data_IF_860548908755
#
_entry.id   IF_860548908755
#
_cell.length_a   1.000
_cell.length_b   1.000
_cell.length_c   1.000
_cell.angle_alpha   90.00
_cell.angle_beta   90.00
_cell.angle_gamma   90.00
#
_symmetry.space_group_name_H-M   'P 1'
#
loop_
_entity.id
_entity.type
_entity.pdbx_description
1 polymer ?
#
# COMPACT_ATOMS: atom_id res chain seq x y z
N UNK A 1 1.22 8.59 2.05
CA UNK A 1 1.71 7.33 1.56
C UNK A 1 0.73 6.64 1.24
N UNK A 2 0.29 6.78 -0.42
CA UNK A 2 -0.50 5.73 -0.67
C UNK A 2 0.59 4.04 -0.94
N UNK A 3 -0.88 3.32 -0.30
CA UNK A 3 -0.18 1.75 -0.20
C UNK A 3 0.04 1.52 -1.90
N UNK A 4 1.19 0.51 -1.74
CA UNK A 4 0.66 -0.26 -2.84
C UNK A 4 0.55 -1.84 -3.03
N UNK A 5 0.56 -2.44 -4.12
CA UNK A 5 0.03 -3.65 -4.79
C UNK A 5 0.93 -4.77 -3.40
N UNK A 6 2.45 -4.35 -3.75
CA UNK A 6 3.52 -5.41 -2.94
C UNK A 6 2.84 -5.54 -1.19
N UNK A 7 2.20 -4.00 -0.60
CA UNK A 7 1.81 -4.33 0.68
C UNK A 7 0.68 -5.23 0.62
N UNK A 8 -0.26 -5.04 -0.27
CA UNK A 8 -1.38 -5.76 -0.38
C UNK A 8 -1.51 -7.16 -0.02
N UNK A 9 -0.67 -7.72 -0.67
CA UNK A 9 -0.21 -9.04 -1.17
C UNK A 9 0.75 -10.01 -0.01
N UNK A 10 1.36 -8.82 0.82
CA UNK A 10 2.17 -9.06 1.91
C UNK A 10 1.23 -9.56 2.90
N UNK A 11 0.50 -8.76 2.97
CA UNK A 11 -0.78 -8.53 3.74
C UNK A 11 -1.66 -10.08 3.69
N UNK A 12 -2.14 -10.55 2.22
CA UNK A 12 -2.45 -11.87 2.12
C UNK A 12 -2.00 -12.48 1.93
N UNK A 13 -0.63 -12.54 2.00
CA UNK A 13 0.21 -13.96 2.64
C UNK A 13 0.17 -14.04 3.60
N UNK A 14 0.39 -13.50 4.97
CA UNK A 14 0.17 -12.95 6.47
C UNK A 14 -0.68 -13.87 6.73
N UNK A 15 -2.29 -13.22 5.93
CA UNK A 15 -3.27 -13.84 6.60
C UNK A 15 -3.66 -15.56 6.37
N UNK A 16 -2.81 -15.68 4.85
CA UNK A 16 -3.07 -17.29 4.49
C UNK A 16 -2.07 -18.40 5.51
N UNK A 17 -1.05 -17.43 5.78
CA UNK A 17 -0.12 -18.19 6.74
C UNK A 17 -0.64 -18.26 8.32
N UNK A 18 -1.54 -17.33 8.63
CA UNK A 18 -2.21 -17.04 9.79
C UNK A 18 -1.11 -16.35 10.37
N UNK A 19 0.09 -15.93 10.23
CA UNK A 19 0.82 -14.87 10.96
C UNK A 19 0.10 -13.50 11.08
N UNK A 20 0.45 -12.84 12.39
CA UNK A 20 -0.64 -11.66 13.00
C UNK A 20 0.58 -10.37 12.85
N UNK A 21 1.72 -10.87 12.17
CA UNK A 21 2.73 -9.83 12.06
C UNK A 21 3.09 -9.46 10.54
N UNK A 22 3.34 -8.65 10.11
CA UNK A 22 3.34 -8.26 8.90
C UNK A 22 4.10 -6.66 8.69
N UNK A 23 5.36 -7.17 7.32
CA UNK A 23 6.02 -6.41 7.38
C UNK A 23 5.92 -5.24 6.05
N UNK A 24 5.78 -4.17 6.17
CA UNK A 24 5.69 -3.41 4.52
C UNK A 24 6.91 -2.81 4.17
N UNK A 25 6.82 -2.41 3.27
CA UNK A 25 7.70 -1.26 2.55
C UNK A 25 9.20 -1.97 2.69
N UNK A 26 10.16 -1.57 1.96
CA UNK A 26 11.45 -1.49 1.78
C UNK A 26 12.68 -1.14 2.49
N UNK A 27 13.40 -0.93 2.94
CA UNK A 27 14.88 -0.30 2.88
C UNK A 27 14.36 0.51 4.37
N UNK A 28 14.63 2.02 4.03
CA UNK A 28 14.25 3.08 5.31
C UNK A 28 12.75 2.95 5.37
N UNK A 29 12.04 2.68 4.63
CA UNK A 29 10.58 2.77 5.05
C UNK A 29 9.92 1.45 5.51
N UNK A 30 11.00 0.36 5.71
CA UNK A 30 10.36 -1.02 6.53
C UNK A 30 9.31 -0.47 7.89
N UNK A 31 7.99 -0.88 7.71
CA UNK A 31 7.28 -0.86 8.82
C UNK A 31 6.64 -2.05 9.47
N UNK A 32 7.06 -2.38 10.54
CA UNK A 32 6.43 -3.59 11.46
C UNK A 32 4.71 -3.32 12.07
N UNK A 33 3.77 -4.41 11.42
CA UNK A 33 2.52 -3.98 12.42
C UNK A 33 2.15 -5.27 12.63
N UNK A 34 1.57 -5.15 14.01
CA UNK A 34 1.50 -6.44 14.37
C UNK A 34 -0.21 -6.48 15.02
N UNK A 35 -0.84 -7.16 14.17
CA UNK A 35 -2.20 -7.25 14.08
C UNK A 35 -2.80 -7.92 15.81
N UNK A 36 -4.36 -7.59 16.38
CA UNK A 36 -5.10 -8.35 17.08
C UNK A 36 -5.51 -10.02 16.85
N UNK A 37 -6.26 -9.56 15.56
CA UNK A 37 -6.71 -10.80 15.13
C UNK A 37 -7.14 -10.46 13.23
N UNK A 38 -7.16 -12.10 13.00
CA UNK A 38 -7.43 -11.91 11.77
C UNK A 38 -8.75 -11.23 10.87
N UNK A 39 -9.82 -10.56 11.91
CA UNK A 39 -11.07 -10.05 11.09
C UNK A 39 -10.45 -8.31 10.73
N UNK A 40 -9.64 -8.07 11.81
CA UNK A 40 -9.07 -6.53 11.69
C UNK A 40 -7.99 -7.23 10.48
N UNK A 41 -7.37 -7.88 9.89
CA UNK A 41 -6.50 -8.16 9.02
C UNK A 41 -7.28 -7.57 7.14
N UNK A 42 -8.27 -8.56 7.51
CA UNK A 42 -9.48 -8.25 6.62
C UNK A 42 -9.59 -6.81 5.91
N UNK A 43 -10.16 -6.45 7.18
CA UNK A 43 -11.06 -5.07 7.05
C UNK A 43 -9.56 -4.03 6.44
N UNK A 44 -8.41 -4.13 6.94
CA UNK A 44 -7.59 -3.15 6.70
C UNK A 44 -7.36 -3.68 5.14
N UNK A 45 -7.24 -4.95 5.15
CA UNK A 45 -6.97 -5.05 3.23
C UNK A 45 -7.70 -4.45 1.90
N UNK A 46 -8.84 -4.80 2.89
CA UNK A 46 -10.20 -3.42 1.97
C UNK A 46 -9.74 -2.28 2.01
N UNK A 47 -9.69 -1.91 3.03
CA UNK A 47 -9.39 -0.44 3.42
C UNK A 47 -7.74 -0.29 2.35
N UNK A 48 -7.03 -0.82 2.34
CA UNK A 48 -5.85 -0.87 1.19
C UNK A 48 -6.07 -1.21 -0.28
N UNK A 49 -6.88 -2.23 -0.39
CA UNK A 49 -7.37 -2.34 -1.86
C UNK A 49 -7.88 -1.38 -2.43
N UNK A 50 -9.11 -0.54 -1.49
CA UNK A 50 -9.57 0.67 -2.12
C UNK A 50 -9.05 1.80 -2.19
N UNK A 51 -7.68 2.28 -1.52
CA UNK A 51 -7.10 3.41 -1.50
C UNK A 51 -5.79 2.88 -3.01
N UNK A 52 -5.72 1.88 -2.85
CA UNK A 52 -5.09 1.28 -4.29
C UNK A 52 -5.75 1.54 -5.72
N UNK A 53 -7.13 1.08 -5.22
CA UNK A 53 -7.89 1.42 -6.50
C UNK A 53 -8.52 2.78 -6.72
N UNK A 54 -8.43 3.44 -5.58
CA UNK A 54 -8.61 5.11 -5.83
C UNK A 54 -7.67 5.61 -6.89
N UNK A 55 -7.79 6.58 -7.64
CA UNK A 55 -8.18 6.98 -9.11
C UNK A 55 -7.04 6.86 -9.88
N UNK A 56 -6.89 6.33 -10.96
CA UNK A 56 -5.80 6.40 -12.30
C UNK A 56 -5.69 7.91 -12.65
N UNK A 57 -5.20 8.71 -11.53
CA UNK A 57 -4.47 10.07 -11.84
C UNK A 57 -3.23 9.46 -12.08
N UNK A 58 -2.78 9.90 -13.30
CA UNK A 58 -1.35 9.87 -13.95
C UNK A 58 -0.79 11.43 -13.08
N UNK A 59 -0.17 11.16 -11.84
CA UNK A 59 1.19 12.61 -11.25
C UNK A 59 1.65 12.62 -12.52
N UNK A 60 1.81 12.97 -13.93
CA UNK A 60 2.36 13.35 -14.74
C UNK A 60 2.80 15.16 -14.44
N UNK A 61 3.31 15.71 -13.70
CA UNK A 61 4.32 16.79 -13.33
C UNK A 61 4.75 16.73 -14.95
N UNK A 62 4.50 17.21 -15.90
CA UNK A 62 5.46 17.36 -17.10
C UNK A 62 5.12 18.95 -17.24
N UNK A 63 6.27 19.86 -16.65
CA UNK A 63 6.42 20.88 -16.33
C UNK A 63 7.55 21.26 -17.92
N UNK A 64 6.79 21.28 -18.70
CA UNK A 64 7.48 22.03 -20.21
C UNK A 64 6.96 23.47 -19.85
N UNK A 65 8.17 23.91 -19.19
CA UNK A 65 7.91 25.81 -19.47
C UNK A 65 8.07 26.04 -21.00
N UNK A 66 6.98 26.20 -21.86
CA UNK A 66 7.29 26.41 -23.32
C UNK A 66 7.52 27.80 -23.12
N UNK A 67 7.93 28.23 -23.96
CA UNK A 67 7.88 30.18 -24.59
C UNK A 67 8.58 31.28 -23.40
N UNK A 68 9.15 32.11 -24.04
CA UNK A 68 10.06 32.38 -25.61
C UNK A 68 10.35 33.42 -25.14
N UNK A 69 11.42 33.67 -26.32
CA UNK A 69 11.99 35.41 -26.17
C UNK A 69 13.06 35.37 -25.37
#
# INVERSE_FOLDING_TARGET
MAWTQADIDALKRAIKTGARRVEYGSGETKRVVDYRSLAEMKEILADMEDEVAGPLAPQRTAITQFSRD
#
